data_IF_368361092749
#
_entry.id   IF_368361092749
#
_cell.length_a   1.000
_cell.length_b   1.000
_cell.length_c   1.000
_cell.angle_alpha   90.00
_cell.angle_beta   90.00
_cell.angle_gamma   90.00
#
_symmetry.space_group_name_H-M   'P 1'
#
loop_
_entity.id
_entity.type
_entity.pdbx_description
1 polymer ?
#
# COMPACT_ATOMS: atom_id res chain seq x y z
N UNK A 1 -10.30 -11.57 -16.12
CA UNK A 1 -9.26 -10.55 -16.05
C UNK A 1 -8.09 -10.47 -15.63
N UNK A 2 -7.42 -10.83 -16.58
CA UNK A 2 -5.73 -11.11 -16.75
C UNK A 2 -5.25 -9.82 -15.28
N UNK A 3 -4.59 -10.58 -14.02
CA UNK A 3 -4.12 -9.80 -13.20
C UNK A 3 -2.38 -9.78 -13.57
N UNK A 4 -2.41 -8.44 -14.77
CA UNK A 4 -0.80 -8.61 -14.67
C UNK A 4 0.10 -7.74 -13.44
N UNK A 5 1.37 -8.04 -13.50
CA UNK A 5 1.99 -7.70 -12.68
C UNK A 5 2.26 -6.27 -13.01
N UNK A 6 2.40 -5.05 -12.26
CA UNK A 6 2.54 -3.73 -12.60
C UNK A 6 3.71 -3.11 -11.73
N UNK A 7 5.16 -2.81 -12.50
CA UNK A 7 6.49 -2.29 -12.36
C UNK A 7 5.99 -0.74 -12.59
N UNK A 8 6.63 0.15 -11.33
CA UNK A 8 6.94 1.01 -11.46
C UNK A 8 8.46 1.75 -11.09
N UNK A 9 9.20 2.25 -11.91
CA UNK A 9 10.74 3.20 -11.70
C UNK A 9 10.45 4.26 -12.00
N UNK A 10 11.97 4.62 -10.95
CA UNK A 10 11.91 6.38 -11.05
C UNK A 10 12.09 6.76 -9.28
N UNK A 11 11.86 8.07 -9.16
CA UNK A 11 11.90 8.15 -8.08
C UNK A 11 10.01 8.58 -7.38
N UNK A 12 10.22 7.73 -6.56
CA UNK A 12 8.61 7.16 -6.37
C UNK A 12 8.50 7.50 -4.91
N UNK A 13 7.42 8.47 -4.13
CA UNK A 13 6.81 8.46 -3.16
C UNK A 13 5.93 8.11 -2.92
N UNK A 14 5.46 6.90 -1.77
CA UNK A 14 4.38 5.83 -1.46
C UNK A 14 3.86 6.44 -0.10
N UNK A 15 2.40 6.43 -0.23
CA UNK A 15 1.68 6.36 1.24
C UNK A 15 0.93 4.67 0.94
N UNK A 16 0.78 4.45 2.31
CA UNK A 16 0.20 3.08 2.73
C UNK A 16 -0.62 2.91 3.70
N UNK A 17 -1.82 2.48 3.66
CA UNK A 17 -2.91 2.12 5.05
C UNK A 17 -3.49 0.61 5.30
N UNK A 18 -3.44 0.44 6.69
CA UNK A 18 -3.88 -0.68 7.03
C UNK A 18 -5.40 -1.06 6.53
N UNK A 19 -6.15 -1.73 6.90
CA UNK A 19 -7.18 -2.15 7.17
C UNK A 19 -8.35 -1.24 5.60
N UNK A 20 -8.17 -1.98 4.32
CA UNK A 20 -9.86 -1.73 3.69
C UNK A 20 -9.97 -3.07 3.42
N UNK A 21 -11.06 -3.16 4.27
CA UNK A 21 -11.84 -4.53 3.95
C UNK A 21 -12.41 -4.12 2.56
N UNK A 22 -12.29 -4.92 1.49
CA UNK A 22 -12.34 -5.07 -0.33
C UNK A 22 -13.26 -5.96 -0.45
N UNK A 23 -14.89 -6.12 -0.50
CA UNK A 23 -15.93 -6.68 -0.28
C UNK A 23 -15.99 -7.34 1.32
N UNK A 24 -16.87 -8.30 1.83
CA UNK A 24 -16.85 -9.20 2.80
C UNK A 24 -15.86 -9.73 3.62
N UNK A 25 -14.55 -9.39 2.93
CA UNK A 25 -13.99 -10.95 3.18
C UNK A 25 -12.50 -11.20 3.62
N UNK A 26 -11.55 -9.65 2.83
CA UNK A 26 -9.89 -9.53 2.80
C UNK A 26 -9.20 -8.37 3.49
N UNK A 27 -8.83 -8.19 4.35
CA UNK A 27 -8.40 -7.31 4.45
C UNK A 27 -6.55 -7.04 3.44
N UNK A 28 -7.00 -5.89 3.05
CA UNK A 28 -5.70 -5.01 2.10
C UNK A 28 -4.96 -4.27 2.10
N UNK A 29 -4.04 -3.89 1.87
CA UNK A 29 -3.22 -2.46 2.07
C UNK A 29 -3.93 -1.82 1.16
N UNK A 30 -3.80 -0.71 1.53
CA UNK A 30 -3.74 0.52 0.21
C UNK A 30 -2.91 0.84 0.29
N UNK A 31 -1.79 0.67 -1.15
CA UNK A 31 -0.96 1.57 -1.64
C UNK A 31 -1.46 3.04 -2.08
N UNK A 32 -1.04 3.82 -2.52
CA UNK A 32 -1.29 5.29 -2.92
C UNK A 32 0.17 5.93 -3.56
N UNK A 33 0.40 5.78 -4.94
CA UNK A 33 1.66 6.31 -5.19
C UNK A 33 0.88 7.53 -6.69
N UNK A 34 1.41 8.71 -6.23
CA UNK A 34 0.76 10.20 -7.43
C UNK A 34 -0.59 9.69 -7.97
N UNK A 35 -1.31 9.47 -6.94
CA UNK A 35 -2.73 9.78 -6.46
C UNK A 35 -3.49 8.38 -7.12
N UNK A 36 -2.81 7.39 -7.98
CA UNK A 36 -3.08 6.20 -7.91
C UNK A 36 -3.53 4.99 -6.72
N UNK A 37 -4.23 4.27 -6.97
CA UNK A 37 -4.15 3.27 -5.34
C UNK A 37 -4.31 1.91 -6.52
N UNK A 38 -3.35 1.01 -5.36
CA UNK A 38 -3.45 -0.39 -5.48
C UNK A 38 -3.33 -0.96 -4.39
N UNK A 39 -4.22 -1.76 -4.20
CA UNK A 39 -4.87 -3.09 -3.58
C UNK A 39 -3.64 -4.17 -3.34
N UNK A 40 -2.67 -4.34 -2.48
CA UNK A 40 -1.70 -5.52 -1.65
C UNK A 40 -2.42 -6.10 -0.77
N UNK A 41 -2.10 -7.98 -1.33
CA UNK A 41 -2.17 -8.40 0.34
C UNK A 41 -1.27 -8.67 0.93
N UNK A 42 0.45 -8.27 0.58
CA UNK A 42 1.25 -8.61 1.15
C UNK A 42 2.42 -7.38 0.97
N UNK A 43 3.34 -6.84 2.05
CA UNK A 43 4.06 -5.83 1.65
C UNK A 43 5.33 -6.16 2.23
N UNK A 44 6.40 -6.35 1.31
CA UNK A 44 8.12 -6.22 1.64
C UNK A 44 8.31 -4.84 1.69
N UNK A 45 8.96 -4.28 2.08
CA UNK A 45 9.55 -2.83 2.23
C UNK A 45 10.82 -2.70 2.75
N UNK A 46 12.05 -2.60 1.78
CA UNK A 46 13.40 -2.57 2.21
C UNK A 46 14.21 -1.45 1.72
N UNK A 47 12.98 -0.25 2.23
CA UNK A 47 13.22 1.12 2.49
C UNK A 47 13.50 1.81 3.45
N UNK A 48 13.67 3.09 3.89
CA UNK A 48 13.34 3.40 4.99
C UNK A 48 11.91 4.19 4.80
N UNK A 49 11.28 3.86 6.16
CA UNK A 49 10.19 4.34 6.18
C UNK A 49 9.71 5.55 7.88
N UNK A 50 8.10 5.83 7.13
CA UNK A 50 8.13 6.82 8.14
C UNK A 50 6.76 6.38 8.86
N UNK A 51 5.84 6.29 9.47
CA UNK A 51 4.87 5.77 10.38
C UNK A 51 4.03 7.07 11.01
N UNK A 52 3.00 7.33 11.18
CA UNK A 52 2.09 8.37 12.07
C UNK A 52 0.88 7.35 12.27
N UNK A 53 -0.05 7.83 13.17
CA UNK A 53 -1.34 7.15 13.61
C UNK A 53 -2.27 8.43 13.81
N UNK A 54 -3.54 8.51 13.46
CA UNK A 54 -4.37 9.10 13.36
C UNK A 54 -6.25 8.04 14.31
N UNK A 55 -7.21 8.53 15.08
CA UNK A 55 -7.89 8.36 15.13
C UNK A 55 -9.02 8.82 14.34
N UNK A 56 -9.55 7.70 13.94
CA UNK A 56 -10.81 8.17 12.94
C UNK A 56 -12.28 8.17 13.98
N UNK A 57 -12.74 9.63 14.06
CA UNK A 57 -13.57 9.64 15.03
C UNK A 57 -15.62 9.31 14.57
N UNK A 58 -15.10 8.93 13.27
CA UNK A 58 -16.20 8.10 12.51
C UNK A 58 -16.49 6.22 12.81
N UNK A 59 -15.19 6.00 11.91
CA UNK A 59 -15.05 4.10 12.09
C UNK A 59 -14.95 4.02 13.52
N UNK A 60 -14.31 4.77 14.45
CA UNK A 60 -13.90 4.79 15.90
C UNK A 60 -12.99 4.10 15.82
N UNK A 61 -11.83 4.05 14.85
CA UNK A 61 -10.43 3.07 14.99
C UNK A 61 -9.44 3.82 14.94
N UNK A 62 -7.97 3.24 14.84
CA UNK A 62 -6.84 4.17 14.98
C UNK A 62 -6.74 3.45 13.42
N UNK A 63 -6.36 4.27 12.65
CA UNK A 63 -5.82 4.42 11.23
C UNK A 63 -4.29 3.94 11.29
N UNK A 64 -3.69 3.55 10.92
CA UNK A 64 -1.96 3.58 10.91
C UNK A 64 -1.41 4.20 9.41
N UNK A 65 -0.89 5.12 9.16
CA UNK A 65 -0.24 5.62 8.21
C UNK A 65 0.94 5.58 7.84
N UNK A 66 1.49 4.98 6.79
CA UNK A 66 3.11 4.75 6.31
C UNK A 66 3.28 5.16 5.07
N UNK A 67 4.95 6.00 5.07
CA UNK A 67 5.42 6.48 3.83
C UNK A 67 6.69 6.58 3.55
N UNK A 68 6.74 6.38 2.34
CA UNK A 68 8.32 6.08 2.27
C UNK A 68 8.50 6.55 0.75
N UNK A 69 9.99 6.28 0.42
CA UNK A 69 10.25 7.04 -0.78
C UNK A 69 10.94 5.79 -1.53
N UNK A 70 11.26 5.28 -2.59
CA UNK A 70 11.48 4.11 -3.25
C UNK A 70 11.67 4.40 -4.67
N UNK A 71 12.95 3.16 -5.37
CA UNK A 71 13.39 3.55 -6.32
C UNK A 71 12.55 2.59 -7.49
N UNK A 72 12.33 1.66 -6.92
CA UNK A 72 10.87 0.68 -7.56
C UNK A 72 10.01 -0.08 -6.67
N UNK A 73 8.64 -0.29 -7.39
CA UNK A 73 7.59 -0.68 -6.80
C UNK A 73 7.66 -2.08 -7.52
N UNK A 74 6.91 -2.68 -7.35
CA UNK A 74 6.35 -4.37 -7.90
C UNK A 74 4.86 -4.92 -7.30
N UNK A 75 3.91 -5.31 -7.98
CA UNK A 75 2.90 -5.92 -7.68
C UNK A 75 2.61 -6.43 -8.30
N UNK A 76 2.51 -7.55 -8.15
CA UNK A 76 2.38 -9.20 -8.26
C UNK A 76 0.73 -9.33 -8.77
N UNK A 77 0.71 -10.60 -9.22
CA UNK A 77 -0.90 -10.90 -9.75
C UNK A 77 -1.41 -11.50 -8.75
N UNK A 78 -0.94 -12.05 -7.51
CA UNK A 78 -0.81 -12.53 -6.50
C UNK A 78 -1.31 -11.35 -5.40
N UNK A 79 -0.87 -10.24 -5.70
CA UNK A 79 -1.29 -8.90 -4.92
C UNK A 79 -0.40 -8.96 -3.81
N UNK A 80 1.21 -9.32 -3.91
CA UNK A 80 2.16 -8.47 -3.05
C UNK A 80 2.61 -7.98 -3.38
N UNK A 81 3.63 -7.15 -2.55
CA UNK A 81 3.75 -5.86 -3.05
C UNK A 81 5.33 -5.28 -2.29
N UNK A 82 6.17 -5.40 -3.02
CA UNK A 82 7.40 -4.89 -2.95
C UNK A 82 7.98 -3.28 -3.60
N UNK A 83 8.88 -2.92 -2.28
CA UNK A 83 9.47 -1.64 -2.52
C UNK A 83 11.05 -2.18 -2.59
N UNK A 84 11.77 -1.61 -3.63
CA UNK A 84 12.91 -1.34 -3.53
C UNK A 84 13.74 0.00 -3.57
#
# INVERSE_FOLDING_TARGET
>A
MDKKTITLKGDIHFKMRFNTTHGDTNLYWRIIIEGEQYLARSIQCYVATYSDRSYDNTAREIKYHISGDCREFILDKDKNAVFK
#
